data_IF_772878432013
#
_entry.id   IF_772878432013
#
_cell.length_a   1.000
_cell.length_b   1.000
_cell.length_c   1.000
_cell.angle_alpha   90.00
_cell.angle_beta   90.00
_cell.angle_gamma   90.00
#
_symmetry.space_group_name_H-M   'P 1'
#
loop_
_entity.id
_entity.type
_entity.pdbx_description
1 polymer ?
#
# COMPACT_ATOMS: atom_id res chain seq x y z
N UNK A 1 9.09 10.53 -18.06
CA UNK A 1 8.77 11.00 -16.77
C UNK A 1 9.47 12.20 -16.03
N UNK A 2 8.47 13.04 -15.64
CA UNK A 2 8.71 14.81 -15.57
C UNK A 2 9.23 14.46 -14.08
N UNK A 3 10.19 14.85 -13.70
CA UNK A 3 10.78 14.76 -12.24
C UNK A 3 9.85 16.05 -11.23
N UNK A 4 9.05 16.77 -12.11
CA UNK A 4 8.13 17.56 -11.03
C UNK A 4 6.74 17.13 -10.85
N UNK A 5 6.88 15.63 -11.69
CA UNK A 5 5.45 14.40 -11.61
C UNK A 5 6.29 13.40 -10.45
N UNK A 6 7.10 13.47 -9.98
CA UNK A 6 7.68 12.47 -9.73
C UNK A 6 7.05 12.27 -7.93
N UNK A 7 6.45 11.22 -7.64
CA UNK A 7 6.12 11.18 -6.19
C UNK A 7 6.68 10.35 -5.54
N UNK A 8 5.96 9.95 -4.06
CA UNK A 8 6.70 9.23 -3.04
C UNK A 8 6.02 7.74 -3.55
N UNK A 9 4.64 7.58 -4.27
CA UNK A 9 4.02 6.48 -4.83
C UNK A 9 5.06 5.80 -6.12
N UNK A 10 5.17 6.76 -6.71
CA UNK A 10 6.68 6.40 -7.62
C UNK A 10 7.83 5.64 -7.50
N UNK A 11 8.30 6.16 -5.85
CA UNK A 11 9.21 5.67 -5.45
C UNK A 11 8.69 4.23 -4.74
N UNK A 12 7.74 4.42 -4.49
CA UNK A 12 7.36 2.93 -3.51
C UNK A 12 7.09 1.98 -4.73
N UNK A 13 6.55 2.15 -5.84
CA UNK A 13 6.58 1.37 -6.88
C UNK A 13 7.60 1.30 -7.78
N UNK A 14 8.61 1.53 -7.82
CA UNK A 14 9.90 1.11 -8.20
C UNK A 14 10.55 0.71 -7.42
N UNK A 15 10.53 0.79 -5.99
CA UNK A 15 11.23 -0.16 -5.42
C UNK A 15 10.46 -1.52 -5.44
N UNK A 16 9.38 -1.98 -5.03
CA UNK A 16 8.54 -3.16 -5.40
C UNK A 16 8.90 -3.77 -6.52
N UNK A 17 8.87 -2.75 -7.53
CA UNK A 17 9.04 -3.76 -9.00
C UNK A 17 10.75 -4.28 -8.66
N UNK A 18 11.88 -3.47 -7.68
CA UNK A 18 12.91 -3.98 -7.85
C UNK A 18 13.46 -5.12 -7.03
N UNK A 19 12.17 -4.96 -6.08
CA UNK A 19 12.32 -6.56 -5.33
C UNK A 19 11.36 -7.33 -5.68
N UNK A 20 11.16 -7.77 -6.65
CA UNK A 20 10.47 -8.54 -7.66
C UNK A 20 9.19 -8.70 -7.15
N UNK A 21 8.14 -7.54 -6.86
CA UNK A 21 6.59 -7.55 -7.09
C UNK A 21 6.31 -7.71 -8.56
N UNK A 22 5.27 -7.75 -8.76
CA UNK A 22 4.79 -7.62 -9.97
C UNK A 22 3.05 -6.40 -9.42
N UNK A 23 4.21 -5.19 -10.25
CA UNK A 23 2.62 -4.56 -9.80
C UNK A 23 1.35 -4.62 -10.55
N UNK A 24 0.24 -4.89 -10.12
CA UNK A 24 -1.40 -4.91 -10.84
C UNK A 24 -1.94 -3.91 -11.11
N UNK A 25 -1.88 -2.83 -10.06
CA UNK A 25 -2.65 -1.59 -10.38
C UNK A 25 -2.18 -0.67 -9.48
N UNK A 26 -2.36 0.77 -9.90
CA UNK A 26 -1.44 2.17 -8.96
C UNK A 26 -3.09 2.77 -9.19
N UNK A 27 -3.18 3.43 -7.92
CA UNK A 27 -4.44 4.18 -7.60
C UNK A 27 -5.48 3.91 -8.08
N UNK A 28 -6.21 2.64 -7.61
CA UNK A 28 -7.31 1.76 -8.08
C UNK A 28 -7.95 2.73 -7.36
N UNK A 29 -9.31 2.93 -7.97
CA UNK A 29 -10.70 3.50 -7.08
C UNK A 29 -11.80 2.44 -7.42
N UNK A 30 -12.82 2.79 -6.43
CA UNK A 30 -14.01 2.08 -6.44
C UNK A 30 -14.94 2.83 -5.40
N UNK A 31 -15.94 3.65 -6.46
CA UNK A 31 -16.49 4.78 -5.21
C UNK A 31 -15.33 5.56 -4.87
N UNK A 32 -15.82 5.25 -3.60
CA UNK A 32 -14.78 6.37 -1.88
C UNK A 32 -13.69 5.54 -1.86
N UNK A 33 -13.84 4.06 -2.24
CA UNK A 33 -12.95 3.30 -1.89
C UNK A 33 -11.40 3.55 -2.78
N UNK A 34 -10.24 3.74 -2.02
CA UNK A 34 -9.47 3.88 -2.93
C UNK A 34 -7.89 2.67 -2.68
N UNK A 35 -7.15 2.10 -3.30
CA UNK A 35 -5.67 1.72 -2.96
C UNK A 35 -4.86 2.48 -3.22
N UNK A 36 -3.55 2.71 -2.98
CA UNK A 36 -2.29 3.18 -4.01
C UNK A 36 -1.70 2.32 -4.59
N UNK A 37 -0.83 0.89 -4.07
CA UNK A 37 -0.91 0.16 -4.85
C UNK A 37 -1.26 -1.50 -4.72
N UNK A 38 -1.59 -2.32 -6.14
CA UNK A 38 -1.78 -3.36 -5.50
C UNK A 38 -0.46 -4.08 -6.05
N UNK A 39 0.17 -5.37 -5.55
CA UNK A 39 1.17 -5.97 -6.03
C UNK A 39 0.67 -7.40 -5.92
N UNK A 40 1.78 -8.30 -6.55
CA UNK A 40 1.76 -9.83 -6.18
C UNK A 40 3.16 -10.32 -6.28
N UNK A 41 3.11 -10.94 -5.59
CA UNK A 41 4.18 -12.10 -5.26
C UNK A 41 4.42 -13.04 -4.67
N UNK A 42 5.06 -14.14 -4.97
CA UNK A 42 5.04 -15.15 -4.61
C UNK A 42 3.25 -16.25 -4.24
N UNK A 43 2.29 -15.89 -4.96
CA UNK A 43 1.36 -15.87 -4.99
C UNK A 43 0.04 -15.46 -3.63
N UNK A 44 0.80 -13.75 -3.65
CA UNK A 44 0.03 -13.35 -2.57
C UNK A 44 -0.20 -12.24 -3.21
N UNK A 45 -1.17 -11.84 -2.96
CA UNK A 45 -1.90 -10.55 -3.17
C UNK A 45 -1.55 -9.14 -2.28
N UNK A 46 -0.48 -8.41 -2.40
CA UNK A 46 -0.23 -7.18 -1.53
C UNK A 46 -0.59 -6.02 -1.48
N UNK A 47 -1.42 -5.60 -1.07
CA UNK A 47 -2.20 -4.04 -0.91
C UNK A 47 -1.28 -3.43 0.00
N UNK A 48 -0.77 -2.18 -0.75
CA UNK A 48 0.14 -1.39 -0.18
C UNK A 48 -0.73 0.21 0.08
N UNK A 49 -0.11 0.96 1.28
CA UNK A 49 -0.73 2.00 2.00
C UNK A 49 0.94 2.61 1.66
N UNK A 50 0.94 4.00 0.77
CA UNK A 50 1.71 4.49 0.93
C UNK A 50 1.78 5.75 1.57
N UNK A 51 2.74 6.10 2.52
CA UNK A 51 2.98 7.31 3.18
C UNK A 51 4.43 8.13 2.99
N UNK A 52 4.04 9.23 2.47
CA UNK A 52 5.27 10.24 2.41
C UNK A 52 5.30 11.00 3.44
N UNK A 53 6.46 11.60 4.44
CA UNK A 53 6.69 12.34 5.07
C UNK A 53 8.52 12.81 5.14
N UNK A 54 7.95 14.03 5.64
CA UNK A 54 9.37 14.91 5.43
C UNK A 54 10.36 14.14 6.16
N UNK A 55 9.88 13.81 7.77
CA UNK A 55 10.93 13.26 8.45
C UNK A 55 9.68 12.38 9.78
N UNK A 56 11.06 12.16 10.72
CA UNK A 56 10.03 11.02 11.67
C UNK A 56 9.19 12.06 13.17
N UNK A 57 9.15 13.18 12.95
CA UNK A 57 8.31 13.83 13.96
C UNK A 57 7.22 13.15 14.46
N UNK A 58 6.37 12.77 13.61
CA UNK A 58 5.29 12.08 13.67
C UNK A 58 4.97 11.32 13.70
N UNK A 59 6.56 10.27 14.57
CA UNK A 59 5.95 8.80 15.11
C UNK A 59 6.65 7.84 13.74
N UNK A 60 6.31 6.70 14.50
CA UNK A 60 6.70 5.90 13.68
C UNK A 60 5.54 5.54 11.86
N UNK A 61 6.80 5.23 10.89
CA UNK A 61 5.55 5.35 9.78
C UNK A 61 4.02 4.17 10.17
N UNK A 62 4.63 3.19 10.66
CA UNK A 62 2.75 2.39 10.72
C UNK A 62 2.61 3.12 11.51
N UNK A 63 2.36 4.05 13.23
CA UNK A 63 1.35 4.75 13.64
C UNK A 63 0.61 6.07 12.68
N UNK A 64 1.21 6.06 11.15
CA UNK A 64 0.39 6.87 11.02
C UNK A 64 -1.01 6.22 9.88
N UNK A 65 -1.56 4.87 10.53
CA UNK A 65 -2.59 4.26 9.90
C UNK A 65 -3.68 3.95 11.17
N UNK A 66 -4.39 4.90 10.92
CA UNK A 66 -5.41 4.64 12.16
C UNK A 66 -6.44 3.82 12.03
N UNK A 67 -7.50 2.82 12.96
CA UNK A 67 -8.37 1.89 12.80
C UNK A 67 -9.24 2.41 11.39
N UNK A 68 -9.73 3.46 11.67
CA UNK A 68 -10.66 4.14 10.32
C UNK A 68 -9.87 3.81 9.23
N UNK A 69 -8.84 4.21 9.11
CA UNK A 69 -7.96 3.78 7.72
C UNK A 69 -7.77 2.50 7.48
N UNK A 70 -7.33 1.70 8.37
CA UNK A 70 -7.46 0.58 8.26
C UNK A 70 -8.86 -0.35 7.34
N UNK A 71 -10.10 -0.19 8.06
CA UNK A 71 -11.34 -0.44 7.80
C UNK A 71 -11.37 0.07 6.24
N UNK A 72 -11.03 1.01 5.86
CA UNK A 72 -11.37 1.46 4.66
C UNK A 72 -9.92 0.42 3.69
N UNK A 73 -8.93 0.70 4.46
CA UNK A 73 -8.53 -0.64 3.09
C UNK A 73 -8.48 -1.42 2.96
N UNK A 74 -9.24 -2.48 3.89
CA UNK A 74 -9.85 -3.75 4.16
C UNK A 74 -11.10 -3.76 3.38
N UNK A 75 -12.06 -2.79 3.13
CA UNK A 75 -12.99 -3.23 2.17
C UNK A 75 -12.72 -2.55 0.82
N UNK A 76 -11.63 -2.03 0.59
CA UNK A 76 -11.74 -1.30 -0.28
C UNK A 76 -10.65 -3.16 -1.14
N UNK A 77 -9.51 -3.71 -0.46
CA UNK A 77 -9.22 -4.82 -0.93
C UNK A 77 -9.93 -5.78 -0.82
N UNK A 78 -10.69 -6.00 -0.56
CA UNK A 78 -12.62 -6.67 -0.58
C UNK A 78 -13.09 -6.54 -1.82
N UNK A 79 -13.17 -5.14 -2.27
CA UNK A 79 -13.63 -4.94 -3.61
C UNK A 79 -13.08 -5.40 -4.75
N UNK A 80 -11.48 -5.06 -5.01
CA UNK A 80 -10.52 -5.59 -5.77
C UNK A 80 -10.88 -6.60 -5.63
N UNK A 81 -10.48 -7.66 -4.85
CA UNK A 81 -10.52 -9.53 -4.71
C UNK A 81 -11.70 -9.55 -5.71
N UNK A 82 -13.31 -9.29 -4.46
CA UNK A 82 -14.58 -9.75 -5.76
C UNK A 82 -14.57 -8.86 -7.20
N UNK A 83 -13.70 -8.23 -7.49
CA UNK A 83 -14.29 -7.65 -8.58
C UNK A 83 -13.23 -8.20 -9.59
N UNK A 84 -12.32 -8.77 -9.30
CA UNK A 84 -11.46 -9.08 -10.30
C UNK A 84 -11.31 -10.86 -10.22
N UNK A 85 -12.00 -11.54 -9.19
CA UNK A 85 -12.21 -12.58 -8.34
C UNK A 85 -10.66 -13.31 -8.01
N UNK A 86 -10.03 -12.47 -7.64
CA UNK A 86 -9.04 -12.94 -7.11
C UNK A 86 -8.89 -14.03 -6.24
N UNK A 87 -7.94 -15.17 -6.46
CA UNK A 87 -8.16 -16.35 -5.65
C UNK A 87 -6.65 -16.30 -4.97
N UNK A 88 -6.39 -15.62 -3.85
CA UNK A 88 -5.07 -15.34 -3.27
C UNK A 88 -5.30 -15.29 -2.15
N UNK A 89 -3.97 -15.60 -0.88
CA UNK A 89 -3.98 -14.96 0.07
C UNK A 89 -3.94 -13.52 0.22
N UNK A 90 -4.42 -12.33 0.87
CA UNK A 90 -4.55 -11.11 0.76
C UNK A 90 -3.13 -10.44 1.95
N UNK A 91 -2.00 -9.61 1.63
CA UNK A 91 -1.01 -9.54 2.86
C UNK A 91 -1.07 -7.93 2.75
N UNK A 92 -2.01 -6.91 4.10
CA UNK A 92 -1.19 -5.57 3.62
C UNK A 92 -0.40 -5.36 4.40
N UNK A 93 0.61 -4.45 3.61
CA UNK A 93 1.70 -3.42 3.34
C UNK A 93 1.97 -1.79 3.81
N UNK A 94 2.72 -1.71 4.62
CA UNK A 94 2.56 0.03 4.73
C UNK A 94 4.09 0.37 3.77
N UNK A 95 4.13 1.26 2.81
CA UNK A 95 5.98 2.01 2.24
C UNK A 95 5.73 3.39 2.98
N UNK A 96 6.59 3.58 3.26
CA UNK A 96 6.77 5.02 3.36
C UNK A 96 7.78 5.64 3.27
N UNK A 97 7.51 6.57 2.36
CA UNK A 97 9.25 7.51 1.43
C UNK A 97 9.33 8.44 2.53
N UNK A 98 10.53 8.66 2.98
CA UNK A 98 10.85 9.72 4.28
C UNK A 98 11.72 9.95 3.44
N UNK A 99 11.51 11.54 4.02
CA UNK A 99 12.71 12.80 3.92
C UNK A 99 13.14 13.40 2.33
N UNK A 100 14.43 13.96 2.79
CA UNK A 100 14.98 14.35 1.26
C UNK A 100 15.29 13.72 0.00
N UNK A 101 15.66 12.33 0.89
CA UNK A 101 16.72 11.65 -0.01
C UNK A 101 15.80 10.25 -0.32
N UNK A 102 14.48 10.75 -0.09
CA UNK A 102 13.46 9.56 -0.51
C UNK A 102 13.75 8.04 0.60
N UNK A 103 14.16 7.79 2.05
CA UNK A 103 14.28 6.29 1.77
C UNK A 103 13.11 6.22 2.22
N UNK A 104 13.08 4.76 1.65
CA UNK A 104 11.99 4.11 1.96
C UNK A 104 12.12 2.41 2.89
N UNK A 105 11.17 2.90 3.47
CA UNK A 105 10.96 2.09 4.41
C UNK A 105 9.81 0.99 4.55
N UNK A 106 9.87 -0.26 4.19
CA UNK A 106 8.43 -1.22 3.91
C UNK A 106 8.39 -2.33 4.99
N UNK A 107 7.29 -1.96 5.84
CA UNK A 107 6.49 -2.83 6.71
C UNK A 107 5.93 -3.95 5.99
N UNK A 108 6.51 -4.82 6.16
CA UNK A 108 5.52 -6.44 5.61
C UNK A 108 4.51 -6.65 6.27
N UNK A 109 3.04 -7.34 6.53
CA UNK A 109 2.35 -7.64 7.03
C UNK A 109 1.84 -7.00 8.06
N UNK A 110 1.71 -5.44 7.73
CA UNK A 110 1.64 -4.09 8.47
C UNK A 110 0.42 -4.01 9.30
N UNK A 111 -0.78 -4.70 8.97
CA UNK A 111 -2.00 -4.95 10.11
C UNK A 111 -2.54 -6.11 9.03
N UNK A 112 -3.84 -7.06 9.83
CA UNK A 112 -4.21 -7.86 9.27
C UNK A 112 -6.12 -7.42 9.15
N UNK A 113 -6.45 -8.42 8.80
CA UNK A 113 -8.01 -8.28 8.17
C UNK A 113 -8.79 -8.23 10.37
N UNK A 114 -9.02 -7.06 10.35
CA UNK A 114 -9.98 -7.11 11.85
C UNK A 114 -10.47 -8.11 12.04
N UNK A 115 -11.11 -8.93 13.25
CA UNK A 115 -12.33 -9.85 13.89
C UNK A 115 -13.53 -9.53 13.15
N UNK A 116 -13.87 -8.41 13.56
CA UNK A 116 -15.15 -8.14 12.95
C UNK A 116 -15.81 -8.29 11.49
N UNK A 117 -14.64 -8.27 10.98
CA UNK A 117 -14.61 -8.04 9.63
C UNK A 117 -15.02 -9.76 8.68
N UNK A 118 -14.04 -10.56 9.76
CA UNK A 118 -14.76 -11.78 9.08
C UNK A 118 -15.79 -12.65 9.09
#
# INVERSE_FOLDING_TARGET
HNVLGHTGEDDAADYLAREGYHILDRNWRSGHKEIDIVAEKGGVLVIVEVKTRRDARFGKPEDAVSENKIRRIVLAADAYVRLYRIDMPVRFDIITVLGKYRQINHIIDAFRTPVWYR
#
